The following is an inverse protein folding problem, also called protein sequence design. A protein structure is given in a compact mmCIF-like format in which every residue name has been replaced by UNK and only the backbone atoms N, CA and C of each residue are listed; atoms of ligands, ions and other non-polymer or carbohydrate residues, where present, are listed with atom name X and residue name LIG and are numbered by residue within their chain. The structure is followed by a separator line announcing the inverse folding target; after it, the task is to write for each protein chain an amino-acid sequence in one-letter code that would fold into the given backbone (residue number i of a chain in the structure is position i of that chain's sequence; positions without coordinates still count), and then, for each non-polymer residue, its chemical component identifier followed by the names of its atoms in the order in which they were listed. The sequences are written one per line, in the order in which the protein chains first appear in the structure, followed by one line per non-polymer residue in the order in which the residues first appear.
data_IF_110645115780
#
_entry.id   IF_110645115780
#
_cell.length_a   1.000
_cell.length_b   1.000
_cell.length_c   1.000
_cell.angle_alpha   90.00
_cell.angle_beta   90.00
_cell.angle_gamma   90.00
#
_symmetry.space_group_name_H-M   'P 1'
#
loop_
_entity.id
_entity.type
_entity.pdbx_description
1 polymer ?
#
# COMPACT_ATOMS: atom_id res chain seq x y z
N UNK A 1 -5.92 3.03 -17.34
CA UNK A 1 -7.16 3.68 -17.25
C UNK A 1 -6.71 5.01 -18.17
N UNK A 2 -7.35 5.28 -19.37
CA UNK A 2 -7.28 6.51 -20.25
C UNK A 2 -8.27 7.53 -19.54
N UNK A 3 -7.81 8.10 -19.11
CA UNK A 3 -8.63 9.36 -18.15
C UNK A 3 -9.81 10.07 -19.83
N UNK A 4 -11.00 9.63 -19.97
CA UNK A 4 -11.11 10.86 -21.08
C UNK A 4 -11.09 12.30 -21.06
N UNK A 5 -10.38 12.70 -20.05
CA UNK A 5 -10.58 14.19 -19.45
C UNK A 5 -10.03 14.76 -19.23
N UNK A 6 -9.01 15.87 -19.26
CA UNK A 6 -7.52 16.38 -19.28
C UNK A 6 -7.62 16.29 -17.58
N UNK A 7 -6.54 16.12 -17.29
CA UNK A 7 -6.39 16.36 -15.66
C UNK A 7 -6.49 17.64 -14.90
N UNK A 8 -6.83 18.34 -13.74
CA UNK A 8 -6.30 19.36 -13.55
C UNK A 8 -5.47 19.64 -12.68
N UNK A 9 -4.93 20.83 -12.83
CA UNK A 9 -3.36 21.05 -12.20
C UNK A 9 -3.63 20.62 -10.84
N UNK A 10 -2.48 20.17 -10.27
CA UNK A 10 -0.95 19.61 -10.83
C UNK A 10 -0.77 18.38 -11.98
N UNK A 11 -2.20 17.80 -11.89
CA UNK A 11 -2.15 16.62 -12.41
C UNK A 11 -2.32 17.24 -14.19
N UNK A 12 -1.91 18.08 -14.65
CA UNK A 12 -2.02 18.27 -16.09
C UNK A 12 -1.07 17.75 -16.91
N UNK A 13 -0.12 17.69 -16.50
CA UNK A 13 1.24 17.33 -16.68
C UNK A 13 2.71 16.95 -15.76
N UNK A 14 3.52 16.07 -16.19
CA UNK A 14 4.15 15.75 -15.24
C UNK A 14 5.20 16.95 -14.54
N UNK A 15 5.59 17.69 -15.52
CA UNK A 15 6.66 19.05 -15.32
C UNK A 15 5.64 20.40 -14.55
N UNK A 16 4.20 20.05 -14.50
CA UNK A 16 3.39 20.94 -13.35
C UNK A 16 3.43 20.10 -12.10
N UNK A 17 2.97 18.64 -11.79
CA UNK A 17 3.47 18.15 -10.78
C UNK A 17 4.82 18.14 -10.45
N UNK A 18 5.98 17.74 -11.21
CA UNK A 18 7.08 18.28 -10.30
C UNK A 18 7.15 19.75 -10.09
N UNK A 19 6.56 20.38 -10.48
CA UNK A 19 6.70 21.96 -10.22
C UNK A 19 6.50 22.09 -8.28
N UNK A 20 5.34 21.76 -7.96
CA UNK A 20 4.17 21.38 -7.47
C UNK A 20 5.01 20.18 -6.15
N UNK A 21 5.43 19.57 -6.42
CA UNK A 21 5.87 18.84 -5.61
C UNK A 21 7.65 19.21 -5.07
N UNK A 22 7.61 20.46 -5.93
CA UNK A 22 9.17 21.12 -5.28
C UNK A 22 9.03 22.27 -4.14
N UNK A 23 8.04 22.18 -4.59
CA UNK A 23 7.84 23.45 -3.53
C UNK A 23 7.23 23.12 -2.04
N UNK A 24 7.20 21.42 -2.10
CA UNK A 24 6.87 20.98 -0.92
C UNK A 24 8.17 19.93 -0.28
N UNK A 25 8.57 18.94 -1.39
CA UNK A 25 9.71 18.19 -0.79
C UNK A 25 11.03 18.65 -1.21
N UNK A 26 11.05 19.44 -2.09
CA UNK A 26 12.83 20.09 -2.94
C UNK A 26 13.71 20.41 -1.99
N UNK A 27 13.02 21.03 -0.70
CA UNK A 27 13.67 21.27 0.31
C UNK A 27 15.01 20.47 0.97
N UNK A 28 14.46 18.95 1.07
CA UNK A 28 14.63 18.22 1.78
C UNK A 28 15.92 17.80 1.28
N UNK A 29 16.56 17.54 -0.32
CA UNK A 29 17.10 17.24 -0.80
C UNK A 29 17.49 18.19 -1.85
N UNK A 30 18.46 18.94 -1.70
CA UNK A 30 18.34 20.11 -2.86
C UNK A 30 19.39 19.64 -4.43
N UNK A 31 20.10 18.18 -4.13
CA UNK A 31 20.92 17.54 -4.78
C UNK A 31 21.33 16.77 -4.80
N UNK A 32 20.16 15.80 -3.92
CA UNK A 32 19.65 14.04 -4.35
C UNK A 32 18.31 14.67 -5.16
N UNK A 33 17.38 15.52 -5.25
CA UNK A 33 16.48 15.29 -5.83
C UNK A 33 16.47 15.05 -7.63
N UNK A 34 15.63 14.40 -8.09
CA UNK A 34 15.42 13.58 -8.94
C UNK A 34 13.70 13.46 -9.71
N UNK A 35 13.70 14.13 -10.82
CA UNK A 35 12.65 13.98 -11.40
C UNK A 35 13.16 13.35 -13.05
N UNK A 36 12.41 12.29 -13.57
CA UNK A 36 12.54 11.28 -14.80
C UNK A 36 11.43 10.70 -15.13
N UNK A 37 11.74 10.50 -16.26
CA UNK A 37 10.42 9.19 -16.43
C UNK A 37 11.35 7.93 -17.81
N UNK A 38 10.51 6.95 -17.17
CA UNK A 38 11.38 5.44 -17.33
C UNK A 38 9.73 4.58 -18.49
N UNK A 39 11.02 4.24 -19.40
CA UNK A 39 9.92 3.58 -20.46
C UNK A 39 9.91 4.53 -21.74
N UNK A 40 9.41 4.10 -23.19
CA UNK A 40 9.19 4.95 -24.06
C UNK A 40 7.94 5.64 -24.22
N UNK A 41 7.44 6.64 -25.15
CA UNK A 41 6.70 6.97 -25.41
C UNK A 41 5.62 6.40 -26.52
N UNK A 42 6.58 5.64 -27.24
CA UNK A 42 5.63 4.93 -28.43
C UNK A 42 4.79 3.86 -27.98
N UNK A 43 5.06 3.44 -26.83
CA UNK A 43 4.82 2.19 -26.26
C UNK A 43 3.63 2.23 -25.31
N UNK A 44 3.23 3.67 -25.00
CA UNK A 44 2.04 4.47 -24.01
C UNK A 44 2.35 3.88 -22.62
N UNK A 45 3.50 3.09 -22.08
CA UNK A 45 3.75 2.83 -20.98
C UNK A 45 5.22 3.40 -20.26
N UNK A 46 4.66 4.71 -19.82
CA UNK A 46 5.29 5.99 -19.08
C UNK A 46 5.63 5.52 -17.30
N UNK A 47 6.76 5.59 -16.90
CA UNK A 47 6.69 5.89 -15.61
C UNK A 47 7.09 7.38 -15.48
N UNK A 48 6.56 8.06 -14.91
CA UNK A 48 6.95 9.28 -14.44
C UNK A 48 7.51 9.35 -12.63
N UNK A 49 8.57 9.56 -12.69
CA UNK A 49 9.04 9.20 -10.94
C UNK A 49 9.77 10.62 -10.77
N UNK A 50 8.96 10.91 -9.49
CA UNK A 50 10.10 12.13 -9.29
C UNK A 50 10.39 11.45 -7.40
N UNK A 51 11.89 12.31 -6.98
CA UNK A 51 12.44 11.59 -5.58
C UNK A 51 12.73 12.90 -4.82
N UNK A 52 12.79 12.90 -3.92
CA UNK A 52 13.18 13.68 -3.29
C UNK A 52 13.46 13.54 -1.31
N UNK A 53 14.87 13.33 -1.27
CA UNK A 53 14.54 13.03 0.27
C UNK A 53 16.39 12.66 0.66
N UNK A 54 16.49 12.14 1.88
CA UNK A 54 18.56 12.56 2.14
C UNK A 54 18.24 11.02 1.60
N UNK A 55 18.96 10.51 0.80
CA UNK A 55 19.99 9.18 1.00
C UNK A 55 20.84 8.77 2.37
N UNK A 56 20.03 8.80 3.11
CA UNK A 56 20.81 8.62 4.25
C UNK A 56 20.39 6.82 4.61
N UNK A 57 21.32 6.09 4.19
CA UNK A 57 20.91 4.04 4.61
C UNK A 57 20.16 4.24 5.98
N UNK A 58 19.04 3.65 5.88
CA UNK A 58 18.07 3.60 7.44
C UNK A 58 19.30 2.96 8.72
N UNK A 59 18.90 3.68 9.88
CA UNK A 59 19.75 3.75 10.55
C UNK A 59 19.73 1.95 11.74
N UNK A 60 18.33 1.51 11.25
CA UNK A 60 17.70 0.14 11.08
C UNK A 60 17.68 -0.54 10.12
N UNK A 61 17.60 -1.60 10.15
CA UNK A 61 17.14 -2.47 9.33
C UNK A 61 15.48 -2.59 8.68
N UNK A 62 14.86 -2.75 7.54
CA UNK A 62 13.68 -2.21 7.40
C UNK A 62 12.89 -3.60 6.79
N UNK A 63 12.09 -3.62 6.49
CA UNK A 63 11.08 -4.75 5.92
C UNK A 63 10.29 -4.01 4.79
N UNK A 64 9.62 -4.78 3.62
CA UNK A 64 8.55 -4.41 2.86
C UNK A 64 7.99 -5.66 2.77
N UNK A 65 6.41 -6.17 2.85
CA UNK A 65 6.15 -7.32 2.58
C UNK A 65 5.22 -6.72 1.80
N UNK A 66 4.05 -7.22 0.42
CA UNK A 66 3.43 -7.01 0.08
C UNK A 66 2.75 -8.52 -0.37
N UNK A 67 1.21 -8.17 -0.12
CA UNK A 67 0.49 -9.57 -0.54
C UNK A 67 -0.48 -9.38 -1.18
N UNK A 68 -0.70 -9.82 -2.46
CA UNK A 68 -1.88 -9.66 -3.35
C UNK A 68 -2.75 -10.67 -3.49
N UNK A 69 -4.07 -10.33 -3.22
CA UNK A 69 -5.17 -11.95 -3.43
C UNK A 69 -6.09 -11.45 -4.41
N UNK A 70 -5.99 -12.56 -4.97
CA UNK A 70 -7.48 -12.49 -5.87
C UNK A 70 -8.18 -13.72 -5.74
N UNK A 71 -9.35 -13.54 -6.72
CA UNK A 71 -10.82 -14.54 -6.08
C UNK A 71 -10.63 -14.80 -4.80
N UNK A 72 -10.95 -13.39 -4.11
CA UNK A 72 -11.43 -13.69 -2.58
C UNK A 72 -12.90 -14.16 -2.45
N UNK A 73 -12.54 -14.99 -1.68
CA UNK A 73 -14.03 -16.02 -0.97
C UNK A 73 -15.27 -15.00 -0.90
N UNK A 74 -16.00 -15.48 -1.57
CA UNK A 74 -17.46 -14.70 -1.72
C UNK A 74 -18.05 -13.81 -0.59
N UNK A 75 -17.80 -14.82 1.06
CA UNK A 75 -18.49 -14.66 2.28
C UNK A 75 -17.23 -12.91 2.79
N UNK A 76 -16.12 -14.06 2.68
CA UNK A 76 -15.01 -12.22 3.19
C UNK A 76 -15.21 -11.11 2.17
N UNK A 77 -15.37 -11.16 0.66
CA UNK A 77 -15.68 -10.12 0.07
C UNK A 77 -16.90 -8.99 0.33
N UNK A 78 -18.07 -9.86 0.78
CA UNK A 78 -18.99 -9.27 1.27
C UNK A 78 -19.27 -8.43 2.05
N UNK A 79 -17.99 -8.26 3.59
CA UNK A 79 -17.41 -7.54 4.25
C UNK A 79 -17.41 -5.94 3.48
N UNK A 80 -16.42 -5.86 2.99
CA UNK A 80 -16.52 -4.41 2.24
C UNK A 80 -17.66 -3.89 1.16
N UNK A 81 -18.91 -4.25 1.09
CA UNK A 81 -19.70 -4.00 0.60
C UNK A 81 -20.82 -2.65 1.68
N UNK A 82 -20.87 -1.37 1.10
CA UNK A 82 -22.02 -1.02 2.27
C UNK A 82 -23.08 -0.93 1.88
N UNK A 83 -24.05 -2.22 2.58
CA UNK A 83 -24.99 -2.78 2.53
C UNK A 83 -25.77 -1.82 4.13
N UNK A 84 -27.24 -1.83 3.68
CA UNK A 84 -27.69 -1.12 4.81
C UNK A 84 -27.65 -1.40 6.52
N UNK A 85 -26.73 -2.74 6.47
CA UNK A 85 -26.13 -3.52 7.82
C UNK A 85 -24.54 -2.36 8.13
N UNK A 86 -24.14 -1.65 6.88
CA UNK A 86 -23.19 -0.72 7.53
C UNK A 86 -23.20 -0.09 8.24
N UNK A 87 -22.15 -0.12 9.43
CA UNK A 87 -22.17 1.28 10.48
C UNK A 87 -21.00 2.28 10.45
N UNK A 88 -19.75 1.71 10.00
CA UNK A 88 -18.43 2.34 9.96
C UNK A 88 -17.43 1.65 9.03
N UNK A 89 -16.75 2.36 8.99
CA UNK A 89 -15.61 1.76 8.00
C UNK A 89 -14.57 1.39 9.38
N UNK A 90 -14.42 1.90 10.35
CA UNK A 90 -14.04 1.49 11.72
C UNK A 90 -14.50 0.16 11.91
N UNK A 91 -16.17 -0.03 11.92
CA UNK A 91 -16.39 -1.37 12.82
C UNK A 91 -15.82 -2.52 11.52
N UNK A 92 -15.73 -2.11 9.96
CA UNK A 92 -15.70 -3.27 9.04
C UNK A 92 -13.79 -3.67 9.14
N UNK A 93 -13.01 -2.52 9.86
CA UNK A 93 -11.71 -2.72 9.47
C UNK A 93 -11.85 -3.83 10.95
N UNK A 94 -12.26 -3.89 12.41
CA UNK A 94 -12.38 -4.70 13.32
C UNK A 94 -13.71 -6.16 13.02
N UNK A 95 -14.43 -6.21 11.93
CA UNK A 95 -15.10 -6.77 11.76
C UNK A 95 -14.40 -7.95 11.15
N UNK A 96 -13.68 -7.87 10.09
CA UNK A 96 -12.63 -8.04 9.17
C UNK A 96 -11.40 -8.71 10.08
N UNK A 97 -10.85 -8.36 10.70
CA UNK A 97 -9.97 -8.40 11.65
C UNK A 97 -8.82 -8.13 11.11
N UNK A 98 -8.76 -6.86 10.40
CA UNK A 98 -7.57 -5.85 9.49
C UNK A 98 -6.88 -5.14 10.67
N UNK A 99 -7.53 -5.06 11.77
CA UNK A 99 -6.77 -4.34 13.11
C UNK A 99 -5.91 -4.77 13.37
N UNK A 100 -5.82 -6.43 13.70
CA UNK A 100 -5.05 -7.14 13.66
C UNK A 100 -3.50 -6.95 12.79
N UNK A 101 -4.07 -6.74 12.01
CA UNK A 101 -2.21 -6.77 11.03
C UNK A 101 -0.86 -5.82 11.39
N UNK A 102 -1.30 -4.97 11.89
CA UNK A 102 -0.12 -3.99 12.87
C UNK A 102 -0.60 -3.34 14.27
N UNK A 103 -1.03 -4.20 14.86
CA UNK A 103 -1.36 -3.60 16.27
C UNK A 103 -0.77 -2.44 16.59
N UNK A 104 -1.39 -1.21 17.16
CA UNK A 104 -1.25 -0.13 17.68
C UNK A 104 -0.77 0.86 16.54
N UNK A 105 -1.03 0.87 15.18
CA UNK A 105 -0.93 1.57 14.28
C UNK A 105 -2.63 2.67 14.34
N UNK A 106 -1.95 3.40 14.10
CA UNK A 106 -2.97 4.95 13.96
C UNK A 106 -3.80 4.72 12.41
N UNK A 107 -5.03 4.10 12.56
CA UNK A 107 -5.90 3.69 11.19
C UNK A 107 -6.29 4.91 10.79
N UNK A 108 -6.17 5.32 9.06
CA UNK A 108 -7.38 5.79 8.27
C UNK A 108 -8.10 5.00 7.03
N UNK A 109 -9.56 4.52 7.31
CA UNK A 109 -10.24 3.88 7.06
C UNK A 109 -11.63 3.97 6.12
N UNK A 110 -11.89 3.76 5.18
CA UNK A 110 -12.72 4.31 4.44
C UNK A 110 -13.55 2.82 3.34
N UNK A 111 -14.72 2.81 3.57
CA UNK A 111 -15.63 1.80 2.43
C UNK A 111 -16.55 2.47 1.58
N UNK A 112 -15.97 2.51 0.32
CA UNK A 112 -16.63 3.16 -1.01
C UNK A 112 -18.13 2.42 -0.72
N UNK A 113 -18.99 3.22 -1.72
CA UNK A 113 -20.39 3.46 -2.17
C UNK A 113 -20.11 2.95 -3.76
N UNK A 114 -21.26 1.76 -3.92
CA UNK A 114 -21.69 0.42 -3.00
C UNK A 114 -20.75 -0.37 -2.72
N UNK A 115 -18.89 -0.44 -2.86
CA UNK A 115 -18.54 -1.38 -2.22
C UNK A 115 -17.01 -1.05 -2.42
N UNK A 116 -16.02 -1.79 -2.06
CA UNK A 116 -14.63 -1.40 -1.46
C UNK A 116 -14.01 -0.82 -0.64
N UNK A 117 -12.91 -0.73 -0.29
CA UNK A 117 -12.25 -0.92 0.70
C UNK A 117 -10.61 0.01 1.37
N UNK A 118 -10.42 1.00 1.59
CA UNK A 118 -8.79 1.49 1.55
C UNK A 118 -8.86 1.88 3.09
N UNK A 119 -7.84 1.49 4.08
CA UNK A 119 -6.90 2.03 4.84
C UNK A 119 -5.65 2.32 4.70
N UNK A 120 -4.81 2.92 5.54
CA UNK A 120 -3.74 3.17 5.66
C UNK A 120 -3.88 3.63 7.23
N UNK A 121 -1.85 3.00 7.87
CA UNK A 121 -2.26 2.75 8.83
C UNK A 121 -0.47 3.56 9.12
N UNK A 122 -0.30 3.91 10.04
CA UNK A 122 0.83 4.26 10.49
C UNK A 122 1.46 3.87 11.99
N UNK A 123 2.41 4.00 12.26
CA UNK A 123 2.85 3.09 13.57
C UNK A 123 4.45 3.43 13.48
N UNK A 124 4.80 4.10 14.42
CA UNK A 124 6.37 4.95 14.63
C UNK A 124 7.05 5.09 13.16
N UNK A 125 7.89 4.35 12.27
CA UNK A 125 8.52 4.41 11.36
C UNK A 125 7.67 3.05 10.05
N UNK A 126 6.88 2.50 10.48
CA UNK A 126 6.55 1.57 9.59
C UNK A 126 4.88 2.04 9.50
N UNK A 127 4.47 1.56 8.47
CA UNK A 127 3.02 1.70 7.83
C UNK A 127 2.59 0.16 7.16
N UNK A 128 1.39 0.53 6.97
CA UNK A 128 0.56 -0.76 6.10
C UNK A 128 -0.53 0.48 5.51
N UNK A 129 -0.55 -0.49 4.08
CA UNK A 129 -1.68 -0.20 3.43
C UNK A 129 -2.45 -1.02 2.91
N UNK A 130 -3.85 -1.08 2.93
CA UNK A 130 -4.79 -2.11 2.03
C UNK A 130 -5.74 -1.31 1.53
N UNK A 131 -5.91 -2.27 0.09
CA UNK A 131 -6.94 -1.76 -0.69
C UNK A 131 -7.67 -3.16 -1.37
N UNK A 132 -9.28 -3.28 -1.10
CA UNK A 132 -10.16 -4.03 -1.66
C UNK A 132 -10.83 -3.91 -2.54
N UNK A 133 -10.87 -4.28 -3.46
CA UNK A 133 -11.83 -4.56 -4.60
C UNK A 133 -13.00 -5.51 -4.77
N UNK A 134 -14.10 -5.92 -3.76
CA UNK A 134 -14.85 -7.21 -3.64
C UNK A 134 -15.59 -7.41 -4.84
N UNK A 135 -15.83 -7.01 -5.82
CA UNK A 135 -17.05 -7.20 -7.26
C UNK A 135 -16.58 -8.83 -7.75
N UNK A 136 -17.62 -9.91 -7.55
CA UNK A 136 -17.40 -10.94 -8.03
C UNK A 136 -16.92 -10.88 -9.49
N UNK A 137 -16.43 -12.22 -9.28
CA UNK A 137 -15.49 -12.64 -10.79
C UNK A 137 -14.10 -11.73 -11.09
N UNK A 138 -13.79 -10.35 -10.41
CA UNK A 138 -12.23 -9.61 -10.58
C UNK A 138 -12.13 -9.20 -9.29
N UNK A 139 -12.49 -9.97 -8.03
CA UNK A 139 -12.15 -9.49 -6.89
C UNK A 139 -10.47 -9.24 -6.08
N UNK A 140 -9.84 -8.18 -5.73
CA UNK A 140 -8.59 -8.16 -5.42
C UNK A 140 -8.71 -7.24 -3.98
N UNK A 141 -7.69 -7.99 -3.43
CA UNK A 141 -7.31 -7.26 -2.03
C UNK A 141 -5.43 -7.20 -1.96
N UNK A 142 -4.91 -5.91 -1.98
CA UNK A 142 -3.29 -6.08 -1.79
C UNK A 142 -3.58 -5.48 -0.48
N UNK A 143 -2.08 -5.85 0.57
CA UNK A 143 -1.72 -5.50 1.48
C UNK A 143 -0.48 -5.00 1.51
N UNK A 144 0.16 -4.34 2.18
CA UNK A 144 1.46 -3.88 2.10
C UNK A 144 1.79 -3.22 3.48
N UNK A 145 2.82 -4.11 4.00
CA UNK A 145 3.43 -3.77 5.44
C UNK A 145 4.98 -3.47 5.24
N UNK A 146 5.33 -2.21 5.75
CA UNK A 146 6.27 -1.78 5.66
C UNK A 146 7.15 -1.53 7.26
N UNK A 147 7.89 -1.93 7.73
CA UNK A 147 8.67 -1.11 9.44
C UNK A 147 10.04 -1.54 9.61
N UNK A 148 10.53 -1.41 10.80
CA UNK A 148 11.63 -1.86 11.46
C UNK A 148 11.42 -3.38 11.57
N UNK A 149 12.73 -3.86 11.71
CA UNK A 149 12.83 -5.44 12.01
C UNK A 149 12.47 -5.69 13.80
N UNK A 150 12.19 -4.47 14.44
CA UNK A 150 11.85 -5.06 15.81
C UNK A 150 10.26 -5.17 15.67
N UNK A 151 9.54 -4.29 14.90
CA UNK A 151 8.14 -4.09 14.77
C UNK A 151 7.69 -5.40 13.43
N UNK A 152 9.05 -5.97 13.53
CA UNK A 152 8.38 -7.58 11.96
C UNK A 152 7.50 -8.41 12.85
N UNK A 153 6.57 -8.41 12.50
CA UNK A 153 5.57 -9.46 13.12
C UNK A 153 6.11 -10.58 12.36
N UNK A 154 6.13 -11.99 12.63
CA UNK A 154 6.85 -13.10 11.68
C UNK A 154 5.79 -13.08 10.79
N UNK A 155 6.53 -13.03 9.91
CA UNK A 155 6.08 -13.44 8.07
C UNK A 155 4.97 -14.13 7.90
N UNK A 156 5.34 -15.15 8.35
CA UNK A 156 4.18 -16.57 8.38
C UNK A 156 2.51 -16.27 8.93
N UNK A 157 3.05 -15.68 10.06
CA UNK A 157 1.91 -15.21 11.26
C UNK A 157 0.54 -14.01 10.51
N UNK A 158 1.96 -12.95 9.75
CA UNK A 158 1.22 -12.08 8.71
C UNK A 158 0.08 -12.66 7.36
N UNK A 159 0.55 -13.34 6.96
CA UNK A 159 0.44 -13.92 5.95
C UNK A 159 -0.69 -15.01 5.84
N UNK A 160 -0.56 -15.85 7.09
CA UNK A 160 -1.92 -16.10 7.81
C UNK A 160 -2.93 -15.72 8.23
N UNK A 161 -2.57 -14.26 8.45
CA UNK A 161 -3.71 -13.65 9.06
C UNK A 161 -4.43 -13.14 7.66
N UNK A 162 -3.33 -12.39 6.78
CA UNK A 162 -3.93 -12.51 5.64
C UNK A 162 -4.93 -13.27 4.69
N UNK A 163 -4.48 -14.18 4.96
CA UNK A 163 -5.64 -15.91 4.44
C UNK A 163 -6.64 -15.86 4.73
N UNK A 164 -6.96 -15.81 6.17
CA UNK A 164 -8.01 -15.57 7.09
C UNK A 164 -8.83 -14.77 6.93
N UNK A 165 -8.59 -13.21 6.53
CA UNK A 165 -8.97 -12.75 6.21
C UNK A 165 -10.09 -12.28 4.92
N UNK A 166 -9.29 -12.84 3.84
CA UNK A 166 -9.58 -12.97 2.98
C UNK A 166 -9.96 -13.86 1.34
N UNK A 167 -9.70 -15.17 2.28
CA UNK A 167 -10.04 -16.27 2.01
C UNK A 167 -9.79 -16.33 0.58
N UNK A 168 -8.32 -16.26 -0.08
CA UNK A 168 -8.05 -15.79 -1.53
C UNK A 168 -8.15 -17.05 -2.20
N UNK A 169 -8.86 -17.13 -3.40
CA UNK A 169 -8.07 -18.40 -4.32
C UNK A 169 -6.79 -18.54 -5.21
N UNK A 170 -5.99 -17.41 -5.19
CA UNK A 170 -5.39 -16.80 -5.38
C UNK A 170 -4.32 -16.15 -4.21
N UNK A 171 -3.02 -16.09 -4.58
CA UNK A 171 -1.97 -15.35 -3.70
C UNK A 171 -0.68 -15.05 -3.89
N UNK A 172 0.32 -14.06 -4.35
CA UNK A 172 1.34 -13.36 -4.80
C UNK A 172 2.31 -12.53 -3.11
N UNK A 173 3.02 -13.16 -3.35
CA UNK A 173 3.75 -12.62 -2.00
C UNK A 173 5.08 -12.27 -2.55
N UNK A 174 5.81 -10.85 -2.13
CA UNK A 174 6.77 -10.19 -2.15
C UNK A 174 7.30 -9.80 -0.91
N UNK A 175 8.14 -9.69 -0.84
CA UNK A 175 9.42 -9.53 0.31
C UNK A 175 10.41 -9.18 -0.44
N UNK A 176 11.18 -7.77 0.36
CA UNK A 176 12.40 -7.18 0.78
C UNK A 176 12.68 -6.85 2.22
N UNK A 177 13.91 -7.13 2.14
CA UNK A 177 14.75 -6.87 3.67
C UNK A 177 16.22 -6.70 3.32
N UNK A 178 16.44 -5.21 3.95
CA UNK A 178 17.63 -5.15 3.73
C UNK A 178 18.72 -6.11 4.10
N UNK A 179 19.97 -5.97 4.11
CA UNK A 179 21.30 -6.61 3.73
C UNK A 179 21.66 -6.75 5.41
N UNK A 180 21.08 -5.79 6.19
CA UNK A 180 21.46 -5.94 7.10
C UNK A 180 21.12 -7.01 8.28
N UNK A 181 19.74 -7.35 7.57
CA UNK A 181 19.27 -8.66 8.05
C UNK A 181 19.31 -9.56 7.87
N UNK A 182 19.96 -9.81 6.45
CA UNK A 182 20.46 -10.67 6.14
C UNK A 182 21.72 -11.54 7.51
N UNK A 183 22.60 -10.95 7.59
CA UNK A 183 23.84 -11.11 8.73
C UNK A 183 23.27 -11.80 9.86
N UNK A 184 22.72 -10.81 9.76
CA UNK A 184 22.26 -11.26 11.72
C UNK A 184 21.31 -12.70 11.42
N UNK A 185 21.07 -13.47 10.73
CA UNK A 185 20.03 -14.74 10.25
C UNK A 185 20.99 -16.17 10.41
N UNK A 186 22.37 -15.52 10.17
CA UNK A 186 23.60 -16.58 10.09
C UNK A 186 24.42 -16.68 11.38
N UNK A 187 23.86 -15.93 12.48
CA UNK A 187 25.23 -16.23 14.12
C UNK A 187 23.78 -17.15 14.98
#
# INVERSE_FOLDING_TARGET
LLHPHPQPFPHSGFEDEVLFLDQHFGSLDPEGRQAYVLGEEEQGLQWHVYVAGRHTAPKEPTFNLEVCCTELGPAEARQFFRTEAFVSSAQTTIDTGIVHLKPGAILDDYVFEPCGYSMNGIDRTGFITIHVTPELGFSYASVEISGHRDDLVDPHTLLTQVLRIFNPGKVSVAMSVDDALVDSAKG
#
